data_IF_933074467300
#
_entry.id   IF_933074467300
#
_cell.length_a   1.000
_cell.length_b   1.000
_cell.length_c   1.000
_cell.angle_alpha   90.00
_cell.angle_beta   90.00
_cell.angle_gamma   90.00
#
_symmetry.space_group_name_H-M   'P 1'
#
loop_
_entity.id
_entity.type
_entity.pdbx_description
1 polymer ?
#
# COMPACT_ATOMS: atom_id res chain seq x y z
N UNK A 1 -7.74 15.21 9.42
CA UNK A 1 -7.38 13.99 8.86
C UNK A 1 -6.56 13.11 9.08
N UNK A 2 -6.48 11.61 9.66
CA UNK A 2 -5.96 10.48 9.72
C UNK A 2 -5.79 10.19 8.25
N UNK A 3 -4.52 9.06 8.08
CA UNK A 3 -3.95 8.27 7.01
C UNK A 3 -3.67 7.18 7.27
N UNK A 4 -4.07 6.19 6.90
CA UNK A 4 -3.38 4.67 6.91
C UNK A 4 -2.38 4.77 5.61
N UNK A 5 -0.61 5.02 5.39
CA UNK A 5 0.06 4.69 4.22
C UNK A 5 0.12 3.38 4.10
N UNK A 6 -0.23 2.29 3.24
CA UNK A 6 0.23 1.07 3.42
C UNK A 6 1.33 1.09 1.91
N UNK A 7 2.72 0.40 2.63
CA UNK A 7 3.69 0.44 1.80
C UNK A 7 4.37 1.53 2.15
N UNK A 8 4.40 2.24 3.15
CA UNK A 8 5.08 3.88 3.85
C UNK A 8 6.57 3.79 3.63
N UNK A 9 7.05 2.69 3.66
CA UNK A 9 8.66 2.23 3.59
C UNK A 9 8.95 2.79 2.23
N UNK A 10 7.89 2.22 0.98
CA UNK A 10 8.79 2.79 -0.28
C UNK A 10 9.21 3.82 -0.83
N UNK A 11 9.33 4.19 -1.95
CA UNK A 11 9.66 5.53 -2.15
C UNK A 11 8.25 6.62 -2.04
N UNK A 12 7.69 5.82 -2.83
CA UNK A 12 5.89 7.08 -2.94
C UNK A 12 5.37 6.89 -1.52
N UNK A 13 5.57 5.73 -0.85
CA UNK A 13 5.20 5.79 0.31
C UNK A 13 5.83 6.65 1.93
N UNK A 14 7.13 7.00 1.51
CA UNK A 14 7.73 7.85 2.49
C UNK A 14 7.54 9.07 2.02
N UNK A 15 7.50 9.73 0.55
CA UNK A 15 7.59 11.07 0.05
C UNK A 15 6.23 10.81 0.56
N UNK A 16 5.08 10.23 0.61
CA UNK A 16 3.53 10.53 1.03
C UNK A 16 3.55 10.92 2.24
N UNK A 17 4.08 10.24 2.81
CA UNK A 17 4.24 10.47 4.37
C UNK A 17 4.30 12.05 4.77
N UNK A 18 5.52 12.33 4.24
CA UNK A 18 6.44 13.37 4.64
C UNK A 18 5.12 14.38 4.56
N UNK A 19 4.78 14.72 2.77
CA UNK A 19 3.56 15.11 2.28
C UNK A 19 2.69 15.70 3.40
N UNK A 20 2.01 13.94 3.45
CA UNK A 20 0.90 14.00 4.65
C UNK A 20 1.10 15.05 6.08
N UNK A 21 2.23 14.82 6.88
CA UNK A 21 2.53 15.62 8.00
C UNK A 21 3.37 17.03 7.64
N UNK A 22 3.78 17.28 6.50
CA UNK A 22 4.02 18.59 6.20
C UNK A 22 2.62 19.77 5.68
N UNK A 23 1.46 18.79 5.47
CA UNK A 23 0.09 19.77 5.29
C UNK A 23 -0.67 19.94 6.61
N UNK A 24 -0.33 19.61 7.71
CA UNK A 24 -0.96 19.19 9.06
C UNK A 24 -1.62 18.21 9.21
N UNK A 25 -1.79 17.17 8.48
CA UNK A 25 -2.60 15.92 8.57
C UNK A 25 -1.71 14.71 9.42
N UNK A 26 -2.55 13.56 9.81
CA UNK A 26 -1.37 12.62 9.98
C UNK A 26 -1.40 11.58 9.37
N UNK A 27 -0.51 10.68 9.22
CA UNK A 27 0.23 9.67 8.90
C UNK A 27 0.19 8.88 10.00
N UNK A 28 -0.07 7.54 9.48
CA UNK A 28 0.01 5.95 10.23
C UNK A 28 0.25 4.75 9.38
N UNK A 29 1.99 5.13 9.43
CA UNK A 29 3.00 4.18 8.92
C UNK A 29 2.71 2.91 8.55
N UNK A 30 2.29 2.61 7.84
CA UNK A 30 2.62 0.49 7.81
C UNK A 30 3.80 0.64 7.42
N UNK A 31 4.13 -0.60 7.96
CA UNK A 31 5.66 -1.07 7.88
C UNK A 31 5.49 -2.80 8.08
N UNK A 32 6.24 -3.35 7.68
CA UNK A 32 6.69 -4.30 7.66
C UNK A 32 7.76 -4.83 8.84
N UNK A 33 8.08 -4.43 9.03
CA UNK A 33 9.55 -4.37 9.73
C UNK A 33 9.71 -3.41 10.89
N UNK A 34 9.78 -3.90 12.51
CA UNK A 34 10.24 -2.67 13.43
C UNK A 34 11.59 -1.60 13.28
N UNK A 35 12.55 -2.16 12.01
CA UNK A 35 13.27 -1.49 12.26
C UNK A 35 13.38 -0.24 11.35
N UNK A 36 11.88 -0.39 10.76
CA UNK A 36 11.41 0.77 9.99
C UNK A 36 10.87 1.73 10.58
N UNK A 37 10.65 1.77 11.85
CA UNK A 37 9.59 2.81 12.41
C UNK A 37 10.17 4.04 12.62
N UNK A 38 11.51 3.90 13.11
CA UNK A 38 12.43 5.11 13.71
C UNK A 38 12.16 5.85 12.18
N UNK A 39 12.48 5.51 11.55
CA UNK A 39 12.25 6.79 10.45
C UNK A 39 10.87 7.73 10.27
N UNK A 40 9.54 7.09 10.75
CA UNK A 40 8.42 7.65 10.50
C UNK A 40 8.30 8.13 12.08
N UNK A 41 9.08 7.96 12.87
CA UNK A 41 8.86 8.29 14.38
C UNK A 41 9.57 9.96 14.44
N UNK A 42 10.38 10.14 13.74
CA UNK A 42 11.37 11.22 13.59
C UNK A 42 10.57 12.27 12.74
N UNK A 43 9.57 12.09 11.78
CA UNK A 43 8.80 12.63 11.15
C UNK A 43 7.34 13.34 11.63
N UNK A 44 7.36 12.73 13.16
CA UNK A 44 5.51 12.56 13.44
C UNK A 44 4.58 11.52 13.32
N UNK A 45 5.08 10.93 12.41
CA UNK A 45 4.44 9.78 11.68
C UNK A 45 4.19 8.40 12.77
N UNK A 46 2.88 7.78 12.34
CA UNK A 46 2.68 6.75 13.60
C UNK A 46 2.61 5.54 12.63
N UNK A 47 3.66 4.61 12.83
CA UNK A 47 3.97 3.64 12.81
C UNK A 47 3.65 2.39 13.35
N UNK A 48 2.96 1.39 12.32
CA UNK A 48 2.29 0.28 12.67
C UNK A 48 3.06 -0.61 11.45
N UNK A 49 3.64 -1.43 12.61
CA UNK A 49 4.12 -3.18 12.25
C UNK A 49 2.61 -4.17 11.43
N UNK A 50 2.84 -4.34 10.26
CA UNK A 50 1.69 -4.80 9.36
C UNK A 50 1.98 -5.36 8.32
N UNK A 51 2.06 -7.23 8.39
CA UNK A 51 2.96 -7.78 6.78
C UNK A 51 1.24 -7.81 5.73
N UNK A 52 1.65 -7.18 4.57
CA UNK A 52 0.51 -7.57 3.25
C UNK A 52 0.50 -9.13 3.63
N UNK A 53 1.27 -10.15 3.55
CA UNK A 53 1.10 -10.88 3.98
C UNK A 53 0.41 -12.12 4.48
N UNK A 54 -0.28 -11.28 5.90
CA UNK A 54 -1.13 -11.76 7.10
C UNK A 54 -2.30 -11.22 6.34
N UNK A 55 -3.11 -11.62 7.31
CA UNK A 55 -4.85 -11.43 7.08
C UNK A 55 -4.98 -9.86 7.39
N UNK A 56 -6.32 -9.96 6.66
CA UNK A 56 -7.59 -8.63 6.78
C UNK A 56 -7.74 -8.16 8.03
N UNK A 57 -7.87 -9.05 8.95
CA UNK A 57 -8.05 -8.67 10.52
C UNK A 57 -6.78 -7.91 11.25
N UNK A 58 -6.06 -7.88 10.88
CA UNK A 58 -4.43 -6.85 11.27
C UNK A 58 -4.41 -6.01 10.66
N UNK A 59 -4.40 -6.18 8.99
CA UNK A 59 -4.86 -5.01 8.35
C UNK A 59 -5.88 -3.56 8.79
N UNK A 60 -7.27 -4.69 8.78
CA UNK A 60 -8.21 -3.66 9.46
C UNK A 60 -8.04 -2.60 10.72
N UNK A 61 -7.52 -3.46 11.81
CA UNK A 61 -6.94 -2.87 12.73
C UNK A 61 -6.29 -1.85 12.85
N UNK A 62 -5.11 -1.98 11.95
CA UNK A 62 -4.21 -0.78 11.31
C UNK A 62 -4.98 0.39 10.75
N UNK A 63 -5.89 0.26 10.57
CA UNK A 63 -7.04 1.06 9.97
C UNK A 63 -8.63 1.57 10.59
N UNK A 64 -8.60 1.11 12.18
CA UNK A 64 -9.50 1.50 12.42
C UNK A 64 -9.17 3.22 12.61
N UNK A 65 -10.40 4.16 12.88
CA UNK A 65 -10.60 5.45 13.40
C UNK A 65 -9.81 6.15 12.79
N UNK A 66 -9.13 5.39 11.29
CA UNK A 66 -8.86 6.90 10.50
C UNK A 66 -10.17 7.12 9.16
N UNK A 67 -9.31 8.50 8.66
CA UNK A 67 -10.27 8.90 7.66
C UNK A 67 -10.04 8.17 6.71
N UNK A 68 -8.40 7.58 5.85
CA UNK A 68 -8.44 7.05 4.84
C UNK A 68 -7.43 6.60 4.69
N UNK A 69 -7.55 5.60 3.42
CA UNK A 69 -6.43 4.56 3.22
C UNK A 69 -5.35 4.83 1.84
N UNK A 70 -4.83 4.79 1.74
CA UNK A 70 -3.39 4.79 0.40
C UNK A 70 -2.80 3.62 0.37
N UNK A 71 -2.88 3.05 -0.76
CA UNK A 71 -2.57 1.48 -1.01
C UNK A 71 -1.13 2.23 -2.19
N UNK A 72 -0.03 2.09 -1.41
CA UNK A 72 1.19 2.39 -2.10
C UNK A 72 2.26 1.23 -2.27
N UNK A 73 1.92 -0.10 -1.84
CA UNK A 73 2.37 -1.02 -1.96
C UNK A 73 2.64 -1.33 -2.81
N UNK A 74 4.01 -2.17 -3.15
CA UNK A 74 4.50 -2.66 -4.28
C UNK A 74 6.24 -3.85 -4.03
N UNK A 75 5.96 -5.19 -4.38
CA UNK A 75 7.03 -6.06 -4.25
C UNK A 75 8.85 -5.41 -4.65
N UNK A 76 8.44 -4.99 -5.77
CA UNK A 76 9.59 -4.40 -6.25
C UNK A 76 10.47 -4.98 -7.16
N UNK A 77 11.04 -4.62 -8.38
CA UNK A 77 11.75 -5.10 -9.28
C UNK A 77 12.62 -5.88 -8.63
N UNK A 78 12.57 -6.34 -7.70
CA UNK A 78 14.06 -7.46 -7.60
C UNK A 78 13.19 -8.76 -6.39
N UNK A 79 12.24 -8.64 -6.57
CA UNK A 79 11.25 -9.71 -6.59
C UNK A 79 10.98 -10.64 -7.29
N UNK A 80 10.18 -12.02 -6.98
CA UNK A 80 9.56 -12.92 -7.53
C UNK A 80 7.79 -12.82 -8.31
N UNK A 81 7.68 -13.23 -9.31
CA UNK A 81 6.37 -13.09 -9.75
C UNK A 81 5.17 -13.63 -7.93
N UNK A 82 5.67 -14.39 -7.69
CA UNK A 82 4.77 -15.15 -6.22
C UNK A 82 4.82 -13.57 -5.36
N UNK A 83 5.80 -12.85 -5.28
CA UNK A 83 5.59 -11.25 -4.35
C UNK A 83 4.74 -10.37 -5.53
N UNK A 84 4.76 -10.28 -6.66
CA UNK A 84 3.91 -9.34 -7.65
C UNK A 84 2.61 -10.25 -7.37
N UNK A 85 2.14 -11.33 -7.08
CA UNK A 85 0.57 -11.62 -6.76
C UNK A 85 0.42 -11.85 -5.05
N UNK A 86 1.02 -11.84 -4.13
CA UNK A 86 1.09 -11.77 -3.23
C UNK A 86 0.88 -10.57 -2.64
N UNK A 87 1.93 -9.38 -3.08
CA UNK A 87 1.63 -7.88 -2.27
C UNK A 87 0.86 -7.07 -3.38
N UNK A 88 1.18 -6.84 -4.85
CA UNK A 88 0.54 -5.97 -5.19
C UNK A 88 -0.55 -6.36 -5.87
N UNK A 89 -1.37 -7.72 -5.90
CA UNK A 89 -2.49 -7.56 -6.22
C UNK A 89 -3.34 -7.96 -5.25
N UNK A 90 -3.04 -9.34 -4.08
CA UNK A 90 -3.58 -9.80 -2.85
C UNK A 90 -3.77 -8.79 -1.80
N UNK A 91 -2.15 -8.16 -1.78
CA UNK A 91 -2.49 -7.01 -0.60
C UNK A 91 -3.20 -5.89 -0.81
N UNK A 92 -3.99 -5.47 -2.35
CA UNK A 92 -4.30 -4.67 -2.24
C UNK A 92 -5.56 -4.80 -2.02
N UNK A 93 -6.23 -6.08 -2.16
CA UNK A 93 -7.95 -6.37 -2.40
C UNK A 93 -7.65 -6.72 -0.68
N UNK A 94 -6.85 -7.25 -0.17
CA UNK A 94 -7.22 -7.31 1.73
C UNK A 94 -7.26 -5.88 1.94
N UNK A 95 -6.64 -5.24 1.47
CA UNK A 95 -6.62 -3.82 2.18
C UNK A 95 -7.47 -2.84 1.81
N UNK A 96 -8.23 -3.33 0.90
CA UNK A 96 -9.89 -2.76 0.47
C UNK A 96 -10.70 -3.45 1.15
N UNK A 97 -11.03 -4.76 1.59
CA UNK A 97 -11.75 -5.47 2.72
C UNK A 97 -11.22 -5.14 4.04
N UNK A 98 -10.18 -4.84 4.22
CA UNK A 98 -9.40 -4.34 5.42
C UNK A 98 -10.65 -2.51 6.17
N UNK A 99 -10.81 -2.12 5.28
CA UNK A 99 -11.29 -0.63 4.52
C UNK A 99 -12.38 -0.85 5.26
N UNK A 100 -13.15 -1.60 4.28
CA UNK A 100 -14.27 -2.08 4.92
C UNK A 100 -14.57 -2.57 6.25
N UNK A 101 -14.23 -3.71 6.77
CA UNK A 101 -14.13 -3.86 8.03
C UNK A 101 -14.08 -2.86 9.02
N UNK A 102 -13.55 -2.02 8.83
CA UNK A 102 -12.64 -0.61 9.17
C UNK A 102 -13.65 0.40 9.23
N UNK A 103 -14.45 0.38 8.42
CA UNK A 103 -15.35 1.58 7.91
C UNK A 103 -15.21 2.57 7.46
N UNK A 104 -13.81 2.61 6.67
CA UNK A 104 -12.80 3.59 6.55
C UNK A 104 -13.92 3.56 4.76
N UNK A 105 -13.98 4.85 4.65
CA UNK A 105 -14.62 4.74 3.24
C UNK A 105 -13.90 5.91 2.09
N UNK A 106 -12.98 5.98 2.40
CA UNK A 106 -11.91 6.88 1.41
C UNK A 106 -10.82 5.87 1.12
N UNK A 107 -10.46 5.18 0.07
CA UNK A 107 -9.32 4.47 -0.36
C UNK A 107 -8.92 5.07 -1.68
N UNK A 108 -7.62 5.28 -1.79
CA UNK A 108 -6.73 5.56 -2.82
C UNK A 108 -5.67 4.28 -3.01
N UNK A 109 -5.79 3.76 -4.29
CA UNK A 109 -4.68 2.75 -4.78
C UNK A 109 -3.80 3.55 -6.04
N UNK A 110 -2.88 3.40 -5.60
CA UNK A 110 -1.52 4.12 -6.24
C UNK A 110 -1.59 2.72 -7.36
N UNK A 111 -1.95 3.06 -8.34
CA UNK A 111 -1.80 2.42 -9.49
C UNK A 111 -0.50 1.81 -10.54
N UNK A 112 -0.55 1.77 -11.95
CA UNK A 112 0.51 2.16 -12.59
C UNK A 112 0.40 2.70 -14.10
N UNK A 113 0.93 3.81 -15.03
CA UNK A 113 0.61 4.24 -16.09
C UNK A 113 -0.21 3.34 -16.96
N UNK A 114 -1.14 3.18 -17.27
CA UNK A 114 -2.07 2.69 -18.67
C UNK A 114 -2.15 1.30 -17.72
N UNK A 115 -3.17 1.09 -17.27
CA UNK A 115 -3.41 -0.30 -16.66
C UNK A 115 -4.44 -1.01 -17.84
N UNK A 116 -4.94 -0.55 -18.80
CA UNK A 116 -5.33 -1.34 -19.86
C UNK A 116 -4.80 -2.87 -20.29
N UNK A 117 -5.71 -3.65 -20.19
CA UNK A 117 -5.59 -4.92 -20.74
C UNK A 117 -4.77 -5.50 -21.91
N UNK A 118 -5.29 -4.90 -22.99
CA UNK A 118 -4.46 -4.20 -24.36
C UNK A 118 -3.02 -4.12 -24.25
N UNK A 119 -2.85 -2.99 -23.59
CA UNK A 119 -1.16 -2.76 -22.87
C UNK A 119 -0.45 -4.00 -22.13
N UNK A 120 -1.26 -4.39 -21.33
CA UNK A 120 -0.41 -5.11 -20.50
C UNK A 120 -0.06 -6.72 -21.06
N UNK A 121 -0.92 -7.02 -22.10
CA UNK A 121 -0.78 -8.08 -23.07
C UNK A 121 0.56 -7.78 -24.26
N UNK A 122 0.80 -6.88 -24.52
CA UNK A 122 1.72 -6.27 -25.83
C UNK A 122 3.13 -6.12 -24.77
N UNK A 123 3.02 -6.00 -23.62
CA UNK A 123 4.53 -5.69 -22.36
C UNK A 123 5.24 -6.97 -22.65
N UNK A 124 6.35 -6.32 -22.21
CA UNK A 124 7.66 -7.60 -22.23
C UNK A 124 6.86 -8.64 -21.28
N UNK A 125 7.52 -9.86 -21.80
CA UNK A 125 7.54 -10.85 -20.86
C UNK A 125 7.76 -10.92 -19.23
N UNK A 126 9.03 -10.48 -18.76
CA UNK A 126 8.88 -9.60 -17.87
C UNK A 126 8.04 -8.94 -16.35
N UNK A 127 7.46 -8.02 -17.30
CA UNK A 127 6.38 -6.83 -16.77
C UNK A 127 5.00 -7.55 -16.84
N UNK A 128 4.93 -8.62 -17.62
CA UNK A 128 3.54 -8.65 -18.07
C UNK A 128 2.67 -9.13 -16.60
N UNK A 129 3.61 -10.35 -15.56
CA UNK A 129 2.88 -10.64 -14.20
C UNK A 129 2.55 -9.02 -12.94
N UNK A 130 3.41 -8.09 -13.04
CA UNK A 130 3.02 -7.03 -12.89
C UNK A 130 1.95 -5.91 -13.52
N UNK A 131 2.08 -5.76 -14.76
CA UNK A 131 1.01 -5.15 -15.37
C UNK A 131 -0.56 -5.93 -15.38
N UNK A 132 -0.56 -7.21 -14.90
CA UNK A 132 -1.66 -8.33 -15.16
C UNK A 132 -1.96 -7.64 -13.48
N UNK A 133 -1.18 -7.65 -12.57
CA UNK A 133 -1.79 -7.28 -11.05
C UNK A 133 -2.43 -6.25 -10.96
N UNK A 134 -1.47 -5.14 -11.20
CA UNK A 134 -2.15 -4.08 -11.75
C UNK A 134 -3.81 -3.69 -12.41
N UNK A 135 -3.75 -4.66 -13.24
CA UNK A 135 -5.33 -4.54 -13.77
C UNK A 135 -5.89 -4.93 -12.83
N UNK A 136 -5.69 -5.99 -11.96
CA UNK A 136 -7.15 -6.82 -11.46
C UNK A 136 -7.25 -6.22 -10.10
N UNK A 137 -6.22 -5.02 -9.44
CA UNK A 137 -6.59 -4.50 -8.44
C UNK A 137 -7.01 -3.08 -8.28
N UNK A 138 -6.97 -2.47 -9.99
CA UNK A 138 -8.02 -1.64 -9.77
C UNK A 138 -9.43 -1.55 -10.41
#
# INVERSE_FOLDING_TARGET
MKILVVGANGQIGRHLVDFIQENGKQARAMIRKEEQASYFKDRGAEPVVVDLERSVEEIAEAAKGLDAIVFAAGSGPHTGKDKTILVDLDGAIKTMEAAEMAGVKRFVLVSSFDTRRETWLDAPEAFKPYAAAKYYAD
#
